data_IF_314393455790
#
_entry.id   IF_314393455790
#
_cell.length_a   1.000
_cell.length_b   1.000
_cell.length_c   1.000
_cell.angle_alpha   90.00
_cell.angle_beta   90.00
_cell.angle_gamma   90.00
#
_symmetry.space_group_name_H-M   'P 1'
#
loop_
_entity.id
_entity.type
_entity.pdbx_description
1 polymer ?
#
# COMPACT_ATOMS: atom_id res chain seq x y z
N UNK A 1 -31.91 36.41 26.86
CA UNK A 1 -32.44 35.61 26.38
C UNK A 1 -31.37 35.96 24.61
N UNK A 2 -30.62 35.33 24.72
CA UNK A 2 -28.88 35.39 24.39
C UNK A 2 -28.37 34.19 24.50
N UNK A 3 -27.63 33.29 23.69
CA UNK A 3 -26.55 32.84 23.38
C UNK A 3 -25.96 32.18 21.97
N UNK A 4 -25.11 33.24 21.73
CA UNK A 4 -24.35 33.34 20.20
C UNK A 4 -24.06 32.11 19.92
N UNK A 5 -24.02 31.32 18.76
CA UNK A 5 -23.15 30.50 18.42
C UNK A 5 -21.82 30.77 18.16
N UNK A 6 -20.21 29.93 18.56
CA UNK A 6 -19.11 30.42 18.67
C UNK A 6 -19.08 29.75 17.11
N UNK A 7 -18.23 30.93 16.15
CA UNK A 7 -17.58 30.94 14.60
C UNK A 7 -16.08 29.97 14.96
N UNK A 8 -15.85 29.80 14.39
CA UNK A 8 -14.38 28.93 14.14
C UNK A 8 -14.04 27.57 13.25
N UNK A 9 -14.72 27.67 12.19
CA UNK A 9 -14.21 26.02 11.14
C UNK A 9 -13.22 27.10 10.41
N UNK A 10 -12.02 26.88 10.76
CA UNK A 10 -10.67 28.00 10.46
C UNK A 10 -10.45 26.16 9.61
N UNK A 11 -10.39 25.86 8.38
CA UNK A 11 -9.56 25.09 7.62
C UNK A 11 -8.13 25.56 7.68
N UNK A 12 -7.42 25.13 8.07
CA UNK A 12 -5.76 25.37 8.11
C UNK A 12 -5.58 24.34 7.30
N UNK A 13 -5.47 25.08 6.05
CA UNK A 13 -4.22 24.90 4.86
C UNK A 13 -2.53 24.51 5.23
N UNK A 14 -2.23 23.26 5.51
CA UNK A 14 -0.97 22.82 6.03
C UNK A 14 0.10 23.93 5.21
N UNK A 15 0.56 24.92 5.79
CA UNK A 15 1.41 26.01 5.38
C UNK A 15 3.33 25.39 5.00
N UNK A 16 3.05 24.52 5.14
CA UNK A 16 4.68 23.75 5.55
C UNK A 16 4.26 22.32 4.76
N UNK A 17 5.61 22.29 3.58
CA UNK A 17 5.63 20.62 3.29
C UNK A 17 5.72 19.91 4.32
N UNK A 18 5.06 18.69 4.73
CA UNK A 18 5.70 17.99 5.50
C UNK A 18 6.89 17.19 5.19
N UNK A 19 7.54 17.94 6.21
CA UNK A 19 8.98 17.38 6.11
C UNK A 19 9.18 15.99 7.20
N UNK A 20 9.23 14.39 6.64
CA UNK A 20 9.47 13.34 6.95
C UNK A 20 11.15 13.57 7.26
N UNK A 21 11.07 13.62 8.82
CA UNK A 21 12.14 14.38 9.45
C UNK A 21 13.08 13.59 9.79
N UNK A 22 13.12 12.62 8.96
CA UNK A 22 14.10 11.28 9.71
C UNK A 22 14.79 10.52 8.06
N UNK A 23 15.68 10.69 7.51
CA UNK A 23 16.38 9.70 5.98
C UNK A 23 16.60 8.53 6.67
N UNK A 24 15.81 7.65 6.94
CA UNK A 24 15.94 6.64 6.99
C UNK A 24 14.53 6.02 6.39
N UNK A 25 14.50 5.97 5.15
CA UNK A 25 13.72 4.94 4.61
C UNK A 25 14.86 3.75 4.36
N UNK A 26 14.09 2.77 5.31
CA UNK A 26 14.68 1.36 5.53
C UNK A 26 13.41 0.86 4.24
N UNK A 27 13.95 0.92 2.90
CA UNK A 27 13.93 0.22 2.24
C UNK A 27 13.88 -1.04 2.27
N UNK A 28 13.52 -1.54 3.06
CA UNK A 28 13.08 -3.21 3.13
C UNK A 28 11.79 -4.00 2.62
N UNK A 29 11.78 -3.47 1.21
CA UNK A 29 10.79 -4.16 0.41
C UNK A 29 11.02 -5.82 0.57
N UNK A 30 10.33 -6.40 0.83
CA UNK A 30 10.72 -7.93 1.52
C UNK A 30 9.27 -8.37 0.46
N UNK A 31 9.39 -8.82 -1.02
CA UNK A 31 8.30 -8.99 -1.99
C UNK A 31 7.53 -10.46 -1.54
N UNK A 32 6.54 -10.55 -1.04
CA UNK A 32 6.15 -11.89 -0.75
C UNK A 32 4.78 -12.51 -1.89
N UNK A 33 5.58 -14.06 -2.29
CA UNK A 33 4.40 -14.31 -3.57
C UNK A 33 4.82 -14.11 -5.16
N UNK A 34 5.76 -13.40 -5.15
CA UNK A 34 5.95 -13.24 -7.06
C UNK A 34 7.01 -14.56 -6.65
N UNK A 35 7.07 -15.29 -8.29
CA UNK A 35 8.23 -15.84 -8.19
C UNK A 35 9.36 -15.03 -8.68
N UNK A 36 10.78 -15.42 -7.90
CA UNK A 36 12.44 -14.54 -7.63
C UNK A 36 12.49 -13.66 -8.95
N UNK A 37 12.41 -14.21 -10.19
CA UNK A 37 12.57 -13.19 -11.37
C UNK A 37 11.97 -12.24 -11.91
N UNK A 38 10.15 -11.98 -11.38
CA UNK A 38 10.00 -11.02 -11.07
C UNK A 38 10.29 -9.48 -10.14
N UNK A 39 10.98 -10.22 -9.12
CA UNK A 39 12.08 -9.02 -8.63
C UNK A 39 13.08 -8.74 -8.56
N UNK A 40 13.98 -9.67 -10.06
CA UNK A 40 15.16 -9.39 -10.49
C UNK A 40 15.10 -7.87 -10.73
N UNK A 41 16.22 -7.28 -10.69
CA UNK A 41 16.46 -6.18 -11.21
C UNK A 41 15.78 -4.43 -10.53
N UNK A 42 15.55 -4.94 -9.72
CA UNK A 42 15.09 -3.38 -8.33
C UNK A 42 16.06 -3.31 -7.08
N UNK A 43 16.20 -2.21 -7.26
CA UNK A 43 17.44 -2.28 -6.60
C UNK A 43 17.18 -1.81 -5.37
N UNK A 44 15.65 -1.50 -5.26
CA UNK A 44 15.40 -1.14 -3.88
C UNK A 44 14.89 -2.54 -2.95
N UNK A 45 14.50 -3.54 -3.79
CA UNK A 45 14.44 -4.62 -3.11
C UNK A 45 15.41 -5.80 -1.92
N UNK A 46 15.89 -5.74 -0.98
CA UNK A 46 17.13 -6.40 -0.43
C UNK A 46 16.65 -7.95 -0.34
N UNK A 47 15.52 -8.26 -0.35
CA UNK A 47 15.13 -9.83 -0.83
C UNK A 47 14.10 -10.02 -0.75
N UNK A 48 14.36 -11.26 -1.18
CA UNK A 48 12.50 -12.51 -1.70
C UNK A 48 12.47 -13.39 -1.38
N UNK A 49 11.39 -13.71 -0.75
CA UNK A 49 10.91 -14.78 0.02
C UNK A 49 9.65 -15.51 -0.32
N UNK A 50 10.15 -17.00 -0.32
CA UNK A 50 8.19 -17.46 -0.85
C UNK A 50 6.64 -16.66 0.23
N UNK A 51 6.04 -16.39 -0.83
CA UNK A 51 4.78 -16.33 0.14
C UNK A 51 4.32 -17.50 0.95
N UNK A 52 3.98 -16.83 2.56
CA UNK A 52 2.63 -17.35 3.45
C UNK A 52 1.96 -17.11 3.14
N UNK A 53 0.25 -17.63 2.63
CA UNK A 53 -0.76 -17.44 2.90
C UNK A 53 -1.14 -17.55 4.01
N UNK A 54 -1.96 -16.02 4.45
CA UNK A 54 -2.66 -16.54 6.12
C UNK A 54 -3.83 -16.22 5.50
N UNK A 55 -4.66 -16.65 4.29
CA UNK A 55 -5.93 -16.55 3.70
C UNK A 55 -6.82 -17.70 4.30
N UNK A 56 -8.09 -17.80 4.37
CA UNK A 56 -9.04 -19.45 4.94
C UNK A 56 -8.96 -20.38 3.75
N UNK A 57 -8.43 -19.58 2.56
CA UNK A 57 -8.83 -20.97 1.15
C UNK A 57 -7.58 -21.50 0.77
N UNK A 58 -6.69 -20.81 1.68
CA UNK A 58 -5.34 -21.13 1.58
C UNK A 58 -5.22 -22.51 2.66
N UNK A 59 -5.25 -22.38 3.86
CA UNK A 59 -5.71 -22.44 5.35
C UNK A 59 -6.08 -23.13 5.96
N UNK A 60 -7.65 -22.94 5.27
CA UNK A 60 -8.65 -24.18 5.85
C UNK A 60 -8.52 -24.03 7.42
N UNK A 61 -9.06 -24.96 8.17
CA UNK A 61 -9.55 -25.05 9.48
C UNK A 61 -7.77 -24.38 10.17
N UNK A 62 -6.90 -24.43 9.89
CA UNK A 62 -5.14 -24.29 10.28
C UNK A 62 -5.25 -22.84 10.76
N UNK A 63 -6.03 -21.91 9.95
CA UNK A 63 -5.88 -20.54 9.69
C UNK A 63 -5.42 -20.00 10.80
N UNK A 64 -5.91 -19.90 12.22
CA UNK A 64 -5.08 -18.83 13.18
C UNK A 64 -3.85 -19.20 13.33
N UNK A 65 -3.50 -21.32 13.65
CA UNK A 65 -1.89 -21.85 13.58
C UNK A 65 -1.27 -20.51 12.12
N UNK A 66 -1.27 -20.60 11.43
CA UNK A 66 -0.48 -19.77 10.44
C UNK A 66 -0.60 -18.57 10.56
N UNK A 67 -1.70 -17.88 11.39
CA UNK A 67 -1.55 -16.48 11.01
C UNK A 67 -0.70 -16.33 12.31
N UNK A 68 -0.62 -16.61 13.63
CA UNK A 68 0.18 -16.77 14.67
C UNK A 68 1.57 -16.94 14.66
N UNK A 69 2.00 -18.31 13.24
CA UNK A 69 3.23 -18.02 13.05
C UNK A 69 3.97 -17.07 12.10
N UNK A 70 2.80 -16.96 10.89
CA UNK A 70 2.97 -15.77 10.35
C UNK A 70 3.65 -14.28 10.75
N UNK A 71 2.78 -13.82 12.05
CA UNK A 71 2.84 -12.97 12.82
C UNK A 71 3.94 -12.59 13.59
N UNK A 72 4.70 -13.81 14.29
CA UNK A 72 5.62 -14.02 15.04
C UNK A 72 6.55 -13.47 13.86
N UNK A 73 6.83 -13.92 13.00
CA UNK A 73 7.80 -14.33 11.56
C UNK A 73 8.37 -12.76 11.45
N UNK A 74 6.96 -11.95 11.08
CA UNK A 74 6.84 -10.57 10.91
C UNK A 74 7.42 -9.94 12.23
N UNK A 75 7.58 -10.35 13.64
CA UNK A 75 7.85 -9.25 14.71
C UNK A 75 8.95 -9.38 14.60
N UNK A 76 9.53 -10.94 14.20
CA UNK A 76 11.30 -11.11 14.74
C UNK A 76 12.08 -10.50 13.47
N UNK A 77 11.09 -10.12 12.50
CA UNK A 77 11.48 -9.57 11.06
C UNK A 77 11.57 -8.05 11.82
N UNK A 78 10.48 -7.50 11.73
CA UNK A 78 10.78 -5.78 12.00
C UNK A 78 11.59 -5.18 13.32
N UNK A 79 11.78 -6.55 14.53
CA UNK A 79 13.02 -6.04 15.54
C UNK A 79 14.37 -6.33 14.95
N UNK A 80 14.97 -7.18 14.27
CA UNK A 80 15.86 -7.61 13.35
C UNK A 80 16.30 -6.03 12.54
N UNK A 81 15.12 -5.24 12.04
CA UNK A 81 15.47 -4.37 10.76
C UNK A 81 15.15 -2.67 11.37
N UNK A 82 14.42 -2.81 12.79
CA UNK A 82 14.37 -1.80 13.46
C UNK A 82 15.08 -1.37 14.67
N UNK A 83 15.89 -2.75 15.44
CA UNK A 83 15.94 -2.72 16.56
C UNK A 83 15.57 -2.83 17.80
N UNK A 84 13.79 -2.83 17.69
CA UNK A 84 12.71 -2.33 19.09
C UNK A 84 11.48 -3.57 18.58
N UNK A 85 11.28 -4.73 19.11
CA UNK A 85 10.75 -5.14 19.13
C UNK A 85 8.60 -4.78 19.44
N UNK A 86 8.67 -3.62 20.22
CA UNK A 86 7.18 -2.86 20.40
C UNK A 86 7.17 -2.01 19.20
N UNK A 87 7.58 -1.53 17.80
CA UNK A 87 7.67 -0.72 16.88
C UNK A 87 6.12 -0.71 16.58
N UNK A 88 5.94 0.64 15.86
CA UNK A 88 4.67 1.02 15.08
C UNK A 88 4.79 0.94 13.49
N UNK A 89 3.45 -0.09 13.79
CA UNK A 89 3.93 -0.46 12.25
C UNK A 89 2.43 0.23 11.35
N UNK A 90 2.05 0.61 10.09
CA UNK A 90 1.53 0.82 9.37
C UNK A 90 1.25 -0.22 8.47
N UNK A 91 -0.35 -0.54 8.73
CA UNK A 91 -0.99 -1.61 8.01
C UNK A 91 -2.10 -1.06 7.00
N UNK A 92 -2.24 -1.13 5.33
CA UNK A 92 -2.90 -0.68 4.34
C UNK A 92 -4.00 -1.84 4.09
N UNK A 93 -3.56 -3.24 4.11
CA UNK A 93 -5.16 -4.02 3.45
C UNK A 93 -4.49 -5.71 3.99
N UNK A 94 -4.77 -6.09 5.29
CA UNK A 94 -4.83 -7.33 5.68
C UNK A 94 -5.80 -7.86 7.08
N UNK A 95 -5.87 -9.16 6.55
CA UNK A 95 -6.78 -10.00 7.32
C UNK A 95 -6.97 -9.45 8.44
N UNK A 96 -8.42 -8.69 9.13
CA UNK A 96 -8.44 -8.30 10.29
C UNK A 96 -7.98 -9.20 11.49
N UNK A 97 -7.97 -10.46 11.65
CA UNK A 97 -7.32 -11.15 12.64
C UNK A 97 -5.65 -11.46 12.67
N UNK A 98 -5.04 -11.02 11.44
CA UNK A 98 -3.74 -10.81 11.65
C UNK A 98 -2.88 -9.60 12.28
N UNK A 99 -3.94 -8.60 12.06
CA UNK A 99 -3.78 -7.09 12.41
C UNK A 99 -4.02 -7.88 14.25
N UNK A 100 -4.43 -8.07 14.77
CA UNK A 100 -4.79 -8.40 16.09
C UNK A 100 -3.90 -8.69 16.81
N UNK A 101 -3.82 -10.31 16.00
CA UNK A 101 -2.65 -11.51 16.24
C UNK A 101 -0.74 -10.14 16.80
N UNK A 102 -0.53 -9.74 15.52
CA UNK A 102 0.35 -8.46 16.18
C UNK A 102 0.50 -7.75 16.67
N UNK A 103 -0.70 -7.39 16.77
CA UNK A 103 -0.95 -6.51 18.26
C UNK A 103 -0.82 -7.02 19.59
N UNK A 104 -1.72 -8.12 19.81
CA UNK A 104 -1.37 -9.30 20.95
C UNK A 104 0.03 -9.90 20.92
N UNK A 105 1.29 -9.73 20.22
CA UNK A 105 2.13 -10.40 19.85
C UNK A 105 3.48 -9.25 20.42
N UNK A 106 3.53 -7.89 19.91
CA UNK A 106 3.74 -6.50 20.96
C UNK A 106 4.14 -5.22 20.40
N UNK A 107 3.08 -5.51 18.89
CA UNK A 107 3.18 -4.29 17.77
C UNK A 107 2.27 -3.14 18.30
N UNK A 108 2.65 -2.15 17.81
CA UNK A 108 1.89 -1.00 17.90
C UNK A 108 1.01 -0.56 16.35
N UNK A 109 -0.33 -1.16 15.86
CA UNK A 109 -0.20 -0.92 14.89
C UNK A 109 -1.52 0.09 14.69
N UNK A 110 -1.05 0.60 13.16
CA UNK A 110 -1.58 2.06 12.89
C UNK A 110 -2.30 1.41 11.49
N UNK A 111 -3.07 2.56 11.00
CA UNK A 111 -3.71 2.62 9.71
C UNK A 111 -2.84 3.57 8.55
N UNK A 112 -1.90 2.73 7.63
CA UNK A 112 -0.89 3.09 6.93
C UNK A 112 -1.41 4.28 5.74
N UNK A 113 -2.89 4.10 5.45
CA UNK A 113 -3.46 4.86 4.49
C UNK A 113 -3.16 5.99 3.56
N UNK A 114 -3.16 6.95 5.36
CA UNK A 114 -3.03 8.56 5.32
C UNK A 114 -1.87 8.75 4.57
N UNK A 115 -0.72 8.09 5.21
CA UNK A 115 0.63 8.27 4.73
C UNK A 115 0.65 7.92 3.52
N UNK A 116 0.39 6.46 2.75
CA UNK A 116 0.72 6.09 1.50
C UNK A 116 -0.06 6.91 0.63
N UNK A 117 -1.31 7.69 0.82
CA UNK A 117 -2.06 8.34 -0.07
C UNK A 117 -1.06 10.16 -0.08
N UNK A 118 -1.09 10.16 0.96
CA UNK A 118 0.07 11.76 0.84
C UNK A 118 1.45 11.50 -0.13
N UNK A 119 1.98 9.96 0.27
CA UNK A 119 3.38 10.06 -0.43
C UNK A 119 3.00 9.93 -1.88
N UNK A 120 1.76 9.50 -2.40
CA UNK A 120 1.68 8.93 -3.30
C UNK A 120 1.12 10.62 -4.48
N UNK A 121 0.61 11.23 -3.49
CA UNK A 121 0.13 11.94 -4.26
C UNK A 121 1.48 12.95 -5.05
N UNK A 122 2.29 13.21 -4.54
CA UNK A 122 3.65 13.73 -4.84
C UNK A 122 4.12 12.75 -6.34
N UNK A 123 4.45 13.36 -7.15
CA UNK A 123 4.93 12.43 -8.45
C UNK A 123 6.44 12.61 -8.79
N UNK A 124 7.18 11.45 -8.61
CA UNK A 124 8.51 11.98 -9.46
C UNK A 124 8.32 12.68 -10.78
N UNK A 125 9.80 13.35 -11.40
CA UNK A 125 9.68 13.27 -12.88
C UNK A 125 9.28 12.22 -13.48
N UNK A 126 10.26 10.45 -13.26
CA UNK A 126 10.04 9.51 -14.03
C UNK A 126 8.66 9.25 -14.37
N UNK A 127 7.98 8.94 -12.67
CA UNK A 127 6.37 8.48 -12.69
C UNK A 127 5.54 9.88 -13.42
N UNK A 128 5.67 10.81 -13.63
CA UNK A 128 5.58 12.00 -15.04
C UNK A 128 5.01 11.42 -15.90
N UNK A 129 6.84 10.99 -16.84
CA UNK A 129 6.80 10.87 -17.94
C UNK A 129 6.15 9.45 -18.38
N UNK A 130 5.82 8.38 -17.31
CA UNK A 130 5.60 7.22 -17.03
C UNK A 130 3.74 7.61 -17.56
N UNK A 131 3.10 8.47 -16.73
CA UNK A 131 1.65 8.77 -17.10
C UNK A 131 1.86 9.46 -18.18
N UNK A 132 2.60 10.40 -18.89
CA UNK A 132 1.91 11.00 -20.37
C UNK A 132 2.22 9.82 -21.44
N UNK A 133 3.09 8.96 -20.70
CA UNK A 133 3.41 7.55 -22.30
C UNK A 133 2.02 7.00 -21.68
N UNK A 134 1.60 6.59 -20.96
CA UNK A 134 0.32 5.77 -20.80
C UNK A 134 -0.76 6.71 -21.35
N UNK A 135 -1.26 8.08 -20.90
CA UNK A 135 -2.31 8.88 -21.53
C UNK A 135 -2.19 8.40 -23.25
N UNK A 136 -1.29 9.01 -23.66
CA UNK A 136 -0.77 9.05 -25.19
C UNK A 136 -1.77 7.34 -25.42
N UNK A 137 -0.81 6.53 -25.40
CA UNK A 137 -1.16 5.05 -25.62
C UNK A 137 -2.37 4.73 -25.44
N UNK A 138 -3.56 5.43 -24.21
CA UNK A 138 -4.87 5.46 -24.05
C UNK A 138 -5.59 6.28 -25.24
N UNK A 139 -4.81 7.45 -25.55
CA UNK A 139 -5.66 8.03 -26.75
C UNK A 139 -5.95 7.68 -27.67
N UNK A 140 -4.70 7.03 -27.97
CA UNK A 140 -4.23 6.16 -29.65
C UNK A 140 -5.49 5.39 -29.41
N UNK A 141 -6.10 4.15 -28.37
CA UNK A 141 -6.62 3.27 -28.45
C UNK A 141 -7.99 3.59 -28.39
N UNK A 142 -8.43 4.66 -27.61
CA UNK A 142 -9.88 5.41 -27.84
C UNK A 142 -10.31 5.88 -28.97
N UNK A 143 -9.29 6.28 -29.68
CA UNK A 143 -9.15 7.20 -31.37
C UNK A 143 -9.33 5.51 -32.07
N UNK A 144 -9.10 4.91 -31.93
CA UNK A 144 -9.22 3.60 -33.06
C UNK A 144 -11.05 3.22 -32.50
N UNK A 145 -11.12 2.92 -30.97
CA UNK A 145 -12.51 2.53 -30.56
C UNK A 145 -13.66 3.57 -30.85
N UNK A 146 -13.08 4.40 -30.92
CA UNK A 146 -14.10 6.06 -31.42
C UNK A 146 -14.64 5.42 -33.06
N UNK A 147 -13.42 5.69 -33.89
CA UNK A 147 -13.64 5.29 -35.54
C UNK A 147 -14.12 3.97 -35.84
N UNK A 148 -14.30 2.99 -34.74
CA UNK A 148 -15.01 1.65 -35.13
C UNK A 148 -16.35 1.56 -34.82
N UNK A 149 -16.78 3.16 -33.76
CA UNK A 149 -18.01 2.72 -33.54
C UNK A 149 -19.06 2.87 -34.67
N UNK A 150 -20.03 1.48 -34.88
CA UNK A 150 -21.13 1.50 -36.02
C UNK A 150 -22.48 1.04 -35.85
N UNK A 151 -23.48 1.76 -35.82
CA UNK A 151 -24.63 1.23 -35.01
C UNK A 151 -25.19 -0.55 -35.92
N UNK A 152 -26.00 -1.04 -34.82
CA UNK A 152 -26.10 -2.44 -34.25
C UNK A 152 -24.89 -3.27 -33.45
N UNK A 153 -23.62 -2.66 -33.05
CA UNK A 153 -22.87 -2.83 -32.46
C UNK A 153 -23.54 -3.14 -30.69
N UNK A 154 -22.54 -3.83 -30.35
CA UNK A 154 -22.94 -3.99 -28.89
C UNK A 154 -21.83 -3.72 -27.91
N UNK A 155 -22.09 -2.83 -26.80
CA UNK A 155 -20.97 -2.75 -26.24
C UNK A 155 -19.66 -3.65 -25.48
N UNK A 156 -19.66 -4.68 -25.68
CA UNK A 156 -18.89 -5.78 -25.77
C UNK A 156 -18.02 -5.90 -26.89
N UNK A 157 -18.45 -5.64 -28.06
CA UNK A 157 -17.63 -5.71 -29.47
C UNK A 157 -17.09 -3.58 -29.58
N UNK A 158 -17.21 -3.25 -29.18
CA UNK A 158 -16.89 -2.12 -28.88
C UNK A 158 -15.20 -1.96 -28.06
#
# INVERSE_FOLDING_TARGET
>A
MASKLPSSVIETEPSHPVSFPYGHSIHHVRVYGLPPHLAQGHETVDEVRTAKSVTFTSSGPKIHYRERKWAQEMVDMIESLVGKRSATVGLERINANVAIVLKELVLSIVVAQRAIEMARTIKSPEEVKCIVASLRATEVAVGKLRDSIAPGLTENQL
#
